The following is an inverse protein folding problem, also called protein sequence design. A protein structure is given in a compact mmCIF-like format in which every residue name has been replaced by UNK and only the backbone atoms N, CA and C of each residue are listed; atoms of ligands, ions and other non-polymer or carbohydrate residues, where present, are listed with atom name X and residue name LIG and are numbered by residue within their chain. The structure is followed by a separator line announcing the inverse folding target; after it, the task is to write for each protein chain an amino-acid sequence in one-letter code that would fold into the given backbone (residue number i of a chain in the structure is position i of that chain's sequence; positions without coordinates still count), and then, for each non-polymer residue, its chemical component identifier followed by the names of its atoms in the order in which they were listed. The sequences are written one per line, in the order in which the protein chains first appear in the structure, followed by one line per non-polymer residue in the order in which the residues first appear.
data_IF_263407873738
#
_entry.id   IF_263407873738
#
_cell.length_a   1.000
_cell.length_b   1.000
_cell.length_c   1.000
_cell.angle_alpha   90.00
_cell.angle_beta   90.00
_cell.angle_gamma   90.00
#
_symmetry.space_group_name_H-M   'P 1'
#
loop_
_entity.id
_entity.type
_entity.pdbx_description
1 polymer ?
#
# COMPACT_ATOMS: atom_id res chain seq x y z
N UNK A 1 -5.63 41.36 24.40
CA UNK A 1 -6.09 41.57 22.88
C UNK A 1 -7.44 41.02 22.64
N UNK A 2 -8.87 41.73 22.26
CA UNK A 2 -10.34 41.16 22.19
C UNK A 2 -10.64 41.64 20.58
N UNK A 3 -9.86 40.49 19.54
CA UNK A 3 -10.43 40.39 18.63
C UNK A 3 -12.28 39.68 18.12
N UNK A 4 -12.72 41.14 19.16
CA UNK A 4 -14.28 40.72 17.74
C UNK A 4 -14.66 40.96 16.58
N UNK A 5 -14.26 40.60 15.65
CA UNK A 5 -14.81 40.78 14.42
C UNK A 5 -16.40 40.42 14.35
N UNK A 6 -17.08 41.75 14.52
CA UNK A 6 -18.64 41.68 13.96
C UNK A 6 -18.61 41.24 12.75
N UNK A 7 -19.20 39.96 12.51
CA UNK A 7 -19.59 39.68 10.79
C UNK A 7 -20.69 40.48 10.81
N UNK A 8 -20.93 41.29 9.62
CA UNK A 8 -22.45 41.79 9.10
C UNK A 8 -23.04 40.48 8.86
N UNK A 9 -24.76 40.19 9.39
CA UNK A 9 -25.66 39.65 8.87
C UNK A 9 -25.33 39.18 7.37
N UNK A 10 -25.59 40.41 6.57
CA UNK A 10 -25.31 40.07 5.23
C UNK A 10 -24.17 38.90 5.19
N UNK A 11 -22.70 39.51 5.15
CA UNK A 11 -21.91 38.37 4.66
C UNK A 11 -22.48 36.58 5.33
N UNK A 12 -23.13 36.36 6.57
CA UNK A 12 -23.26 35.30 7.02
C UNK A 12 -24.05 34.75 5.67
N UNK A 13 -25.22 35.25 5.50
CA UNK A 13 -26.63 34.98 4.45
C UNK A 13 -25.70 34.97 3.10
N UNK A 14 -24.67 35.60 2.72
CA UNK A 14 -23.83 35.59 1.41
C UNK A 14 -23.31 34.00 1.15
N UNK A 15 -22.55 34.19 2.29
CA UNK A 15 -21.55 32.54 2.59
C UNK A 15 -22.58 31.38 2.89
N UNK A 16 -23.82 31.55 3.22
CA UNK A 16 -24.85 30.59 3.32
C UNK A 16 -25.28 30.31 1.91
N UNK A 17 -25.80 31.51 1.44
CA UNK A 17 -26.04 30.66 -0.19
C UNK A 17 -25.20 30.87 -1.33
N UNK A 18 -23.88 30.85 -1.05
CA UNK A 18 -22.90 30.15 -1.97
C UNK A 18 -22.67 28.73 -1.27
N UNK A 19 -22.30 28.43 -0.10
CA UNK A 19 -22.13 26.97 0.73
C UNK A 19 -23.80 26.08 -0.28
N UNK A 20 -24.81 26.44 -0.06
CA UNK A 20 -25.64 25.55 -0.66
C UNK A 20 -25.94 25.38 -2.30
N UNK A 21 -25.37 26.74 -3.25
CA UNK A 21 -25.24 26.48 -4.39
C UNK A 21 -23.71 25.65 -5.10
N UNK A 22 -22.83 25.44 -4.06
CA UNK A 22 -21.75 24.24 -4.23
C UNK A 22 -22.46 23.49 -3.99
N UNK A 23 -23.13 22.79 -3.13
CA UNK A 23 -23.95 21.55 -3.07
C UNK A 23 -24.70 21.17 -3.65
N UNK A 24 -25.47 21.65 -4.25
CA UNK A 24 -26.82 21.24 -5.07
C UNK A 24 -25.59 20.49 -6.74
N UNK A 25 -24.96 21.87 -6.66
CA UNK A 25 -24.04 21.67 -7.98
C UNK A 25 -23.17 20.10 -8.28
N UNK A 26 -22.67 19.81 -6.81
CA UNK A 26 -21.89 18.72 -6.39
C UNK A 26 -22.67 17.37 -6.33
N UNK A 27 -24.04 17.70 -5.63
CA UNK A 27 -24.56 16.60 -5.96
C UNK A 27 -25.53 16.08 -7.33
N UNK A 28 -25.60 17.30 -8.19
CA UNK A 28 -25.72 17.12 -9.44
C UNK A 28 -25.23 16.53 -10.43
N UNK A 29 -23.69 16.95 -10.55
CA UNK A 29 -22.80 16.59 -11.48
C UNK A 29 -22.61 14.92 -10.79
N UNK A 30 -22.47 14.82 -9.80
CA UNK A 30 -22.10 12.61 -9.29
C UNK A 30 -24.09 12.11 -9.30
N UNK A 31 -25.02 12.47 -9.85
CA UNK A 31 -26.20 12.49 -10.21
C UNK A 31 -25.78 11.81 -11.73
N UNK A 32 -25.73 12.92 -12.71
CA UNK A 32 -25.23 12.65 -13.74
C UNK A 32 -24.21 11.77 -14.22
N UNK A 33 -22.78 11.63 -13.22
CA UNK A 33 -22.08 10.55 -13.65
C UNK A 33 -22.62 9.30 -13.07
N UNK A 34 -23.45 8.86 -12.51
CA UNK A 34 -24.24 7.75 -12.21
C UNK A 34 -25.43 7.33 -13.31
N UNK A 35 -25.80 8.28 -13.59
CA UNK A 35 -26.96 8.02 -14.66
C UNK A 35 -26.41 7.58 -15.98
N UNK A 36 -24.91 8.01 -15.93
CA UNK A 36 -24.54 7.86 -16.91
C UNK A 36 -24.01 6.01 -17.47
N UNK A 37 -23.42 5.79 -16.52
CA UNK A 37 -22.96 3.87 -16.21
C UNK A 37 -24.11 3.11 -15.72
N UNK A 38 -25.31 3.54 -16.05
CA UNK A 38 -26.66 2.67 -15.85
C UNK A 38 -26.82 1.99 -17.81
N UNK A 39 -26.44 1.84 -18.33
CA UNK A 39 -26.87 1.75 -19.88
C UNK A 39 -25.56 0.72 -20.42
N UNK A 40 -25.46 -0.32 -20.13
CA UNK A 40 -25.00 -1.46 -21.03
C UNK A 40 -25.51 -2.48 -20.25
N UNK A 41 -26.84 -3.20 -20.65
CA UNK A 41 -27.76 -4.37 -21.01
C UNK A 41 -26.71 -5.74 -20.57
N UNK A 42 -26.62 -6.40 -19.96
CA UNK A 42 -25.91 -7.66 -20.41
C UNK A 42 -26.89 -8.76 -21.18
N UNK A 43 -26.62 -8.75 -22.83
CA UNK A 43 -27.44 -9.29 -23.55
C UNK A 43 -26.47 -10.67 -23.34
N UNK A 44 -27.56 -11.70 -22.75
CA UNK A 44 -27.80 -13.49 -22.99
C UNK A 44 -27.62 -13.71 -24.40
N UNK A 45 -26.60 -13.98 -24.73
CA UNK A 45 -26.40 -14.90 -25.88
C UNK A 45 -25.88 -16.21 -26.00
N UNK A 46 -26.40 -17.44 -26.18
CA UNK A 46 -26.96 -18.79 -25.90
C UNK A 46 -25.42 -19.29 -26.52
N UNK A 47 -24.90 -20.05 -25.67
CA UNK A 47 -23.94 -21.18 -25.36
C UNK A 47 -23.89 -21.87 -26.71
N UNK A 48 -22.77 -21.81 -27.63
CA UNK A 48 -22.81 -22.28 -28.45
C UNK A 48 -21.44 -23.25 -28.62
N UNK A 49 -21.31 -24.66 -28.64
CA UNK A 49 -20.30 -25.44 -28.28
C UNK A 49 -19.45 -25.71 -29.17
N UNK A 50 -18.09 -25.03 -29.28
CA UNK A 50 -17.25 -25.51 -30.29
C UNK A 50 -16.28 -26.27 -29.78
N UNK A 51 -16.21 -27.57 -30.22
CA UNK A 51 -14.98 -28.90 -29.89
C UNK A 51 -13.72 -28.06 -29.93
N UNK A 52 -12.72 -27.79 -28.59
CA UNK A 52 -11.25 -27.29 -28.40
C UNK A 52 -10.17 -28.31 -28.94
N UNK A 53 -10.13 -28.62 -30.00
CA UNK A 53 -9.00 -29.14 -30.12
C UNK A 53 -7.13 -28.40 -30.60
N UNK A 54 -6.74 -28.14 -29.41
CA UNK A 54 -5.71 -27.21 -29.39
C UNK A 54 -4.76 -27.96 -28.31
N UNK A 55 -3.36 -27.73 -28.23
CA UNK A 55 -2.32 -28.60 -26.97
C UNK A 55 -2.52 -27.45 -25.98
N UNK A 56 -2.80 -28.33 -24.88
CA UNK A 56 -2.61 -27.77 -23.80
C UNK A 56 -1.89 -26.44 -23.48
N UNK A 57 -2.45 -25.43 -22.82
CA UNK A 57 -1.54 -24.42 -22.65
C UNK A 57 -0.61 -24.95 -21.15
N UNK A 58 0.92 -24.38 -21.99
CA UNK A 58 2.09 -25.00 -20.93
C UNK A 58 1.67 -23.90 -19.60
N UNK A 59 0.94 -24.53 -18.53
CA UNK A 59 1.26 -23.51 -17.65
C UNK A 59 2.26 -23.85 -17.06
N UNK A 60 3.51 -23.23 -17.35
CA UNK A 60 4.56 -22.76 -16.79
C UNK A 60 4.67 -21.58 -15.60
N UNK A 61 4.19 -22.45 -14.19
CA UNK A 61 3.96 -21.79 -13.27
C UNK A 61 4.16 -23.18 -12.14
N UNK A 62 5.15 -23.74 -11.74
CA UNK A 62 5.04 -24.58 -10.48
C UNK A 62 4.59 -23.31 -9.55
N UNK A 63 4.12 -23.43 -8.31
CA UNK A 63 3.87 -23.27 -7.20
C UNK A 63 4.77 -22.59 -6.75
N UNK A 64 5.93 -22.06 -6.30
CA UNK A 64 6.77 -22.20 -5.58
C UNK A 64 6.09 -21.81 -4.02
N UNK A 65 6.72 -23.90 -3.68
CA UNK A 65 6.16 -23.90 -2.57
C UNK A 65 6.71 -23.22 -1.09
N UNK A 66 7.00 -21.47 -1.31
CA UNK A 66 7.55 -20.98 -0.32
C UNK A 66 6.14 -20.56 0.74
N UNK A 67 6.39 -21.07 2.11
CA UNK A 67 5.91 -20.77 2.61
C UNK A 67 5.57 -19.30 2.87
N UNK A 68 4.43 -18.75 3.07
CA UNK A 68 4.37 -16.70 3.65
C UNK A 68 5.06 -16.78 4.88
N UNK A 69 5.42 -15.47 4.66
CA UNK A 69 6.36 -14.95 6.08
C UNK A 69 5.03 -14.68 6.73
N UNK A 70 5.46 -14.76 8.36
CA UNK A 70 4.73 -14.51 9.20
C UNK A 70 5.56 -12.88 9.70
N UNK A 71 4.96 -12.25 9.75
CA UNK A 71 5.23 -10.75 10.23
C UNK A 71 4.15 -10.32 11.32
N UNK A 72 5.19 -8.90 11.63
CA UNK A 72 4.05 -8.04 12.72
C UNK A 72 4.63 -6.59 12.29
N UNK A 73 3.18 -5.94 11.93
CA UNK A 73 3.29 -4.61 11.78
C UNK A 73 3.12 -3.77 13.48
N UNK A 74 3.43 -2.68 13.50
CA UNK A 74 3.17 -1.21 14.60
C UNK A 74 1.83 -0.91 13.72
N UNK A 75 0.47 -0.77 13.93
CA UNK A 75 -0.50 -0.27 13.94
C UNK A 75 -1.12 1.27 14.27
N UNK A 76 -0.82 2.50 13.62
CA UNK A 76 -1.74 3.19 14.60
C UNK A 76 -3.34 3.64 14.00
N UNK A 77 -3.70 2.76 13.08
CA UNK A 77 -5.17 2.80 12.35
C UNK A 77 -5.89 2.23 11.81
N UNK A 78 -6.84 2.06 11.46
CA UNK A 78 -7.75 1.32 10.37
C UNK A 78 -8.88 2.40 9.84
N UNK A 79 -8.80 2.67 8.22
CA UNK A 79 -9.54 3.85 7.72
C UNK A 79 -10.51 3.48 6.62
N UNK A 80 -11.44 3.57 6.58
CA UNK A 80 -12.45 3.33 5.05
C UNK A 80 -11.99 4.03 3.90
N UNK A 81 -10.99 4.88 3.77
CA UNK A 81 -10.64 5.51 2.64
C UNK A 81 -8.82 5.87 2.83
N UNK A 82 -8.31 5.78 1.63
CA UNK A 82 -6.71 6.15 1.71
C UNK A 82 -6.92 7.57 1.77
N UNK A 83 -7.76 8.76 1.51
CA UNK A 83 -7.45 9.64 1.94
C UNK A 83 -7.90 9.83 3.67
N UNK A 84 -8.77 9.01 4.56
CA UNK A 84 -8.62 9.31 5.77
C UNK A 84 -7.58 9.06 6.22
N UNK A 85 -6.90 8.48 5.66
CA UNK A 85 -5.16 7.50 6.30
C UNK A 85 -4.46 8.75 5.90
N UNK A 86 -4.03 9.37 4.89
CA UNK A 86 -3.62 10.03 4.50
C UNK A 86 -3.28 11.17 5.33
N UNK A 87 -4.83 12.18 5.44
CA UNK A 87 -4.64 13.11 6.18
C UNK A 87 -4.56 12.76 7.55
N UNK A 88 -4.44 11.44 8.43
CA UNK A 88 -4.02 10.80 9.68
C UNK A 88 -2.95 11.13 9.88
N UNK A 89 -1.94 11.10 8.73
CA UNK A 89 -0.68 10.62 9.03
C UNK A 89 0.35 12.32 8.91
N UNK A 90 -0.74 12.84 7.73
CA UNK A 90 -0.74 14.45 7.79
C UNK A 90 -0.89 15.59 8.95
N UNK A 91 -1.20 15.18 9.65
CA UNK A 91 -1.41 15.44 10.84
C UNK A 91 -0.78 15.67 12.27
N UNK A 92 -0.11 14.24 12.44
CA UNK A 92 0.78 13.92 13.14
C UNK A 92 2.45 13.84 12.44
N UNK A 93 3.17 14.52 12.51
CA UNK A 93 4.72 14.62 12.16
C UNK A 93 5.83 13.53 12.71
N UNK A 94 5.07 12.72 14.18
CA UNK A 94 6.57 11.49 14.00
C UNK A 94 5.73 10.52 13.31
N UNK A 95 4.35 11.06 12.35
CA UNK A 95 4.11 9.49 11.40
C UNK A 95 4.59 9.90 10.10
N UNK A 96 5.62 10.63 10.03
CA UNK A 96 6.48 11.06 8.38
C UNK A 96 7.30 9.69 7.57
N UNK A 97 7.48 9.01 8.71
CA UNK A 97 7.53 7.34 8.25
C UNK A 97 6.69 6.39 7.70
N UNK A 98 5.74 6.63 8.55
CA UNK A 98 4.62 5.85 8.27
C UNK A 98 4.14 5.61 6.40
N UNK A 99 3.58 4.57 6.75
CA UNK A 99 2.86 4.37 4.96
C UNK A 99 1.30 3.57 5.19
N UNK A 100 0.68 4.00 4.14
CA UNK A 100 -0.72 3.18 3.93
C UNK A 100 -0.60 1.79 3.70
N UNK A 101 -1.11 0.85 3.96
CA UNK A 101 -1.20 -0.16 3.51
C UNK A 101 -2.75 -0.44 2.99
N UNK A 102 -3.13 -0.96 2.21
CA UNK A 102 -4.68 -1.16 1.73
C UNK A 102 -4.40 -2.89 2.02
N UNK A 103 -5.71 -3.19 2.83
CA UNK A 103 -6.15 -4.37 3.42
C UNK A 103 -7.55 -4.74 2.02
N UNK A 104 -8.16 -5.82 2.59
CA UNK A 104 -9.50 -5.79 1.77
C UNK A 104 -10.59 -5.08 1.53
N UNK A 105 -10.54 -4.45 3.16
CA UNK A 105 -11.93 -3.50 3.50
C UNK A 105 -11.21 -2.50 4.06
N UNK A 106 -10.20 -1.98 4.57
CA UNK A 106 -9.64 -0.98 5.29
C UNK A 106 -8.45 -0.22 4.71
N UNK A 107 -8.10 0.83 4.73
CA UNK A 107 -6.56 1.69 4.88
C UNK A 107 -5.71 1.57 5.98
N UNK A 108 -4.77 0.56 6.17
CA UNK A 108 -3.83 0.31 7.63
C UNK A 108 -2.36 1.72 7.63
N UNK A 109 -2.68 2.28 8.13
CA UNK A 109 -1.24 3.26 9.28
C UNK A 109 -0.35 2.70 9.57
N UNK A 110 0.54 2.32 8.97
CA UNK A 110 1.91 1.45 9.78
C UNK A 110 2.98 2.10 9.68
N UNK A 111 3.58 2.03 10.82
CA UNK A 111 5.18 3.02 11.74
C UNK A 111 6.06 2.17 10.99
N UNK A 112 6.28 0.55 11.49
CA UNK A 112 7.03 -0.08 11.51
C UNK A 112 6.63 -1.51 11.04
N UNK A 113 7.32 -2.80 10.77
CA UNK A 113 7.20 -3.93 10.60
C UNK A 113 8.55 -5.04 11.12
N UNK A 114 7.77 -5.84 12.06
CA UNK A 114 9.21 -6.49 12.61
C UNK A 114 8.76 -8.28 12.56
N UNK A 115 10.04 -9.07 12.48
CA UNK A 115 9.82 -10.47 12.18
C UNK A 115 9.16 -10.98 13.31
N UNK A 116 9.44 -10.71 14.45
CA UNK A 116 8.71 -10.82 15.91
C UNK A 116 7.98 -10.07 16.30
N UNK A 117 7.05 -10.67 17.20
CA UNK A 117 6.01 -9.55 17.81
C UNK A 117 6.87 -8.99 19.20
N UNK A 118 7.80 -9.17 19.60
CA UNK A 118 8.69 -8.67 20.24
C UNK A 118 9.45 -7.39 19.80
N UNK A 119 10.00 -7.16 18.27
CA UNK A 119 10.28 -6.25 17.91
C UNK A 119 8.94 -4.94 17.72
N UNK A 120 8.03 -4.92 17.78
CA UNK A 120 7.33 -4.07 17.50
C UNK A 120 6.61 -3.33 19.73
N UNK A 121 7.10 -2.21 19.58
CA UNK A 121 6.96 -1.50 20.43
C UNK A 121 5.57 -1.16 20.40
N UNK A 122 4.31 -1.22 21.09
CA UNK A 122 2.99 -0.69 21.10
C UNK A 122 2.13 -0.31 22.38
N UNK A 123 1.46 0.70 22.24
CA UNK A 123 0.94 1.16 23.23
C UNK A 123 -0.21 1.67 23.28
N UNK A 124 -1.56 1.01 23.65
CA UNK A 124 -3.12 0.93 23.11
C UNK A 124 -3.13 2.48 23.47
N UNK A 125 -2.62 3.00 24.98
CA UNK A 125 -2.98 4.33 25.42
C UNK A 125 -2.25 5.47 24.49
N UNK A 126 -1.51 4.88 23.72
CA UNK A 126 -0.90 5.90 22.57
C UNK A 126 -1.77 5.85 20.74
N UNK A 127 -2.53 4.76 21.01
CA UNK A 127 -3.59 4.35 20.07
C UNK A 127 -2.28 3.41 19.08
N UNK A 128 -1.71 2.62 19.87
CA UNK A 128 -0.78 2.03 18.67
C UNK A 128 -0.85 0.84 19.11
N UNK A 129 -1.33 -0.35 18.16
CA UNK A 129 -1.38 -1.85 18.33
C UNK A 129 -0.68 -2.36 17.47
N UNK A 130 -0.46 -3.69 17.75
CA UNK A 130 0.80 -4.79 17.23
C UNK A 130 -0.43 -5.51 16.39
N UNK A 131 -0.37 -5.95 14.96
CA UNK A 131 -1.07 -6.43 13.66
C UNK A 131 -0.28 -7.61 13.25
N UNK A 132 -0.41 -9.09 13.94
CA UNK A 132 0.17 -10.30 12.82
C UNK A 132 -0.73 -10.32 11.17
N UNK A 133 0.06 -10.52 10.44
CA UNK A 133 -0.59 -10.45 9.07
C UNK A 133 1.20 -11.57 8.34
N UNK A 134 0.24 -11.77 7.24
CA UNK A 134 1.21 -12.44 6.18
C UNK A 134 1.86 -12.01 5.28
N UNK A 135 2.51 -12.43 4.44
CA UNK A 135 3.06 -11.87 3.42
C UNK A 135 3.79 -13.14 2.41
N UNK A 136 2.94 -12.79 1.19
CA UNK A 136 3.64 -13.91 0.28
C UNK A 136 4.22 -13.02 -0.87
N UNK A 137 5.45 -13.70 -1.26
CA UNK A 137 6.82 -13.22 -2.10
C UNK A 137 6.96 -13.35 -3.35
N UNK A 138 6.33 -14.99 -3.25
CA UNK A 138 6.85 -15.76 -4.87
C UNK A 138 6.82 -15.15 -5.91
N UNK A 139 5.80 -14.51 -6.12
CA UNK A 139 5.72 -13.84 -7.18
C UNK A 139 6.32 -12.62 -8.11
N UNK A 140 7.71 -12.62 -6.60
CA UNK A 140 8.30 -11.04 -6.92
C UNK A 140 9.50 -11.39 -7.66
N UNK A 141 9.92 -12.80 -8.03
CA UNK A 141 10.95 -13.55 -9.03
C UNK A 141 10.54 -13.03 -10.50
N UNK A 142 8.99 -13.06 -11.07
CA UNK A 142 9.09 -12.67 -11.93
C UNK A 142 9.23 -11.05 -12.70
N UNK A 143 9.91 -9.84 -11.37
CA UNK A 143 10.27 -8.64 -11.64
C UNK A 143 11.41 -8.31 -10.99
N UNK A 144 12.39 -9.39 -11.00
CA UNK A 144 13.19 -9.27 -11.04
C UNK A 144 13.49 -8.88 -9.03
N UNK A 145 13.02 -8.77 -8.04
CA UNK A 145 12.78 -8.96 -6.87
C UNK A 145 12.63 -10.13 -6.14
N UNK A 146 13.64 -11.39 -7.07
CA UNK A 146 13.13 -12.90 -6.66
C UNK A 146 14.33 -13.05 -4.80
N UNK A 147 14.86 -11.89 -4.74
CA UNK A 147 15.75 -11.73 -3.24
C UNK A 147 15.08 -11.30 -2.49
N UNK A 148 13.73 -10.56 -2.19
CA UNK A 148 12.89 -9.70 -1.23
C UNK A 148 12.56 -10.11 -0.27
N UNK A 149 11.84 -11.46 -0.25
CA UNK A 149 12.09 -12.55 0.70
C UNK A 149 13.49 -13.05 1.68
N UNK A 150 14.50 -13.06 1.28
CA UNK A 150 15.89 -12.81 1.68
C UNK A 150 16.40 -11.50 2.28
N UNK A 151 15.89 -10.34 1.54
CA UNK A 151 15.98 -8.52 2.23
C UNK A 151 15.09 -8.44 3.48
N UNK A 152 13.87 -8.93 3.26
CA UNK A 152 12.68 -9.05 4.32
C UNK A 152 13.48 -9.55 5.79
N UNK A 153 13.52 -10.79 5.92
CA UNK A 153 14.43 -11.73 7.07
C UNK A 153 15.59 -11.37 6.93
N UNK A 154 16.57 -10.04 6.89
CA UNK A 154 18.05 -10.07 7.40
C UNK A 154 17.53 -9.21 8.88
N UNK A 155 18.39 -9.60 9.94
CA UNK A 155 18.48 -8.99 10.65
C UNK A 155 19.96 -7.97 11.01
N UNK A 156 20.23 -8.06 10.04
CA UNK A 156 21.44 -6.98 10.01
C UNK A 156 21.57 -5.81 8.50
N UNK A 157 21.62 -4.65 9.32
CA UNK A 157 21.12 -4.15 8.26
C UNK A 157 22.29 -3.71 6.93
N UNK A 158 23.86 -4.08 7.57
CA UNK A 158 24.66 -4.00 6.68
C UNK A 158 25.05 -5.10 5.88
N UNK A 159 24.43 -6.51 6.20
CA UNK A 159 24.27 -7.34 5.16
C UNK A 159 23.15 -7.05 4.14
N UNK A 160 22.43 -6.15 4.35
CA UNK A 160 21.62 -5.47 3.08
C UNK A 160 22.20 -4.51 2.43
N UNK A 161 22.86 -4.20 3.02
CA UNK A 161 23.15 -3.12 2.25
C UNK A 161 25.03 -3.44 1.23
N UNK A 162 24.77 -4.65 1.78
CA UNK A 162 26.04 -5.00 0.82
C UNK A 162 25.73 -6.39 -0.36
N UNK A 163 24.85 -6.52 -0.33
CA UNK A 163 23.49 -7.30 -1.76
C UNK A 163 23.95 -6.36 -2.72
N UNK A 164 23.95 -4.91 -2.71
CA UNK A 164 24.16 -4.12 -4.05
C UNK A 164 25.84 -4.28 -4.16
N UNK A 165 26.82 -4.73 -3.73
CA UNK A 165 28.23 -4.58 -3.56
C UNK A 165 28.81 -5.47 -4.18
N UNK A 166 28.07 -6.49 -3.52
CA UNK A 166 28.59 -8.26 -4.13
C UNK A 166 27.89 -8.62 -5.92
N UNK A 167 27.72 -7.75 -6.46
CA UNK A 167 26.72 -7.94 -8.27
C UNK A 167 27.94 -7.70 -8.64
N UNK A 168 29.03 -8.52 -9.11
CA UNK A 168 29.89 -8.18 -10.03
C UNK A 168 29.42 -8.05 -11.61
N UNK A 169 30.29 -7.29 -12.40
CA UNK A 169 30.09 -6.96 -13.82
C UNK A 169 29.48 -8.32 -15.15
N UNK A 170 28.28 -8.97 -14.22
CA UNK A 170 26.96 -10.00 -15.08
C UNK A 170 26.05 -8.95 -15.52
N UNK A 171 25.81 -9.57 -16.75
CA UNK A 171 24.70 -9.40 -17.22
C UNK A 171 23.57 -9.36 -16.57
N UNK A 172 23.61 -8.62 -15.44
CA UNK A 172 21.95 -8.07 -14.29
C UNK A 172 20.93 -8.10 -15.48
N UNK A 173 19.56 -8.66 -15.09
CA UNK A 173 18.43 -8.20 -15.81
C UNK A 173 18.05 -6.32 -15.43
N UNK A 174 17.77 -5.60 -16.13
CA UNK A 174 17.56 -4.05 -16.08
C UNK A 174 16.35 -4.28 -14.87
N UNK A 175 15.40 -4.88 -14.31
CA UNK A 175 14.51 -5.23 -12.94
C UNK A 175 14.84 -5.83 -12.30
N UNK A 176 16.40 -6.84 -12.22
CA UNK A 176 17.15 -6.67 -11.11
C UNK A 176 17.93 -5.68 -10.40
N UNK A 177 18.23 -4.45 -11.42
CA UNK A 177 19.14 -3.53 -11.04
C UNK A 177 17.99 -2.39 -10.34
N UNK A 178 16.53 -2.35 -11.03
CA UNK A 178 15.55 -1.24 -10.13
C UNK A 178 15.21 -1.88 -8.83
N UNK A 179 15.11 -3.18 -8.50
CA UNK A 179 15.13 -3.96 -7.21
C UNK A 179 16.59 -3.95 -6.72
N UNK A 180 17.55 -3.30 -6.57
CA UNK A 180 18.58 -3.04 -5.80
C UNK A 180 18.33 -1.36 -5.63
N UNK A 181 18.17 -0.51 -7.09
CA UNK A 181 17.84 0.82 -6.29
C UNK A 181 17.10 1.25 -5.53
N UNK A 182 15.98 0.59 -5.61
CA UNK A 182 15.12 0.64 -4.39
C UNK A 182 15.49 -0.02 -3.12
N UNK A 183 16.25 -1.15 -2.70
CA UNK A 183 16.78 -1.30 -1.58
C UNK A 183 18.12 -0.13 -0.56
N UNK A 184 18.76 0.12 -2.05
CA UNK A 184 19.86 1.32 -1.90
C UNK A 184 18.69 2.93 -1.85
N UNK A 185 18.15 3.19 -2.29
CA UNK A 185 17.30 4.55 -2.00
C UNK A 185 16.70 4.25 0.07
N UNK A 186 16.30 2.80 0.06
CA UNK A 186 15.54 2.85 1.30
C UNK A 186 16.41 2.68 2.22
N UNK A 187 17.62 1.98 2.17
CA UNK A 187 18.44 2.13 3.15
C UNK A 187 19.21 3.17 3.49
N UNK A 188 19.24 3.94 2.34
CA UNK A 188 19.47 5.76 2.53
C UNK A 188 18.71 6.26 3.19
N UNK A 189 17.51 6.05 3.21
CA UNK A 189 16.54 6.61 4.16
C UNK A 189 16.42 6.73 5.38
N UNK A 190 16.62 5.16 5.57
CA UNK A 190 16.76 4.80 7.32
C UNK A 190 17.18 4.29 7.39
N UNK A 191 18.28 3.62 8.85
CA UNK A 191 19.11 2.88 9.52
C UNK A 191 18.24 1.54 10.00
N UNK A 192 16.82 1.94 10.44
CA UNK A 192 15.90 0.72 11.31
C UNK A 192 15.61 -0.36 10.36
N UNK A 193 15.93 -1.86 10.21
CA UNK A 193 15.25 -2.51 10.03
C UNK A 193 13.82 -2.53 9.72
N UNK A 194 12.94 -2.43 10.79
CA UNK A 194 11.57 -2.08 11.28
C UNK A 194 10.98 -1.39 10.40
N UNK A 195 11.61 0.05 9.90
CA UNK A 195 11.13 0.88 9.03
C UNK A 195 11.42 0.15 7.67
N UNK A 196 12.67 -0.03 7.13
CA UNK A 196 13.34 -0.48 6.03
C UNK A 196 12.10 -1.84 5.16
N UNK A 197 11.83 -2.34 6.25
CA UNK A 197 10.88 -3.46 5.88
C UNK A 197 9.22 -3.20 5.41
N UNK A 198 8.86 -1.79 6.46
CA UNK A 198 7.66 -1.46 6.13
C UNK A 198 8.26 -0.81 4.81
N UNK A 199 8.76 0.01 4.15
CA UNK A 199 9.09 0.23 3.38
C UNK A 199 9.00 -0.71 1.77
N UNK A 200 10.14 -1.50 2.05
CA UNK A 200 10.22 -2.61 1.05
C UNK A 200 8.86 -3.48 0.78
N UNK A 201 7.92 -3.53 1.69
CA UNK A 201 6.47 -4.49 1.48
C UNK A 201 6.13 -3.15 1.06
N UNK A 202 5.40 -1.79 1.65
CA UNK A 202 4.79 -0.94 0.77
C UNK A 202 5.08 -0.76 -0.19
N UNK A 203 6.04 -1.00 -1.43
CA UNK A 203 6.54 -0.82 -2.24
C UNK A 203 5.98 -1.96 -3.45
N UNK A 204 6.45 -3.11 -2.72
CA UNK A 204 6.15 -4.36 -3.69
C UNK A 204 5.03 -4.78 -3.33
N UNK A 205 3.78 -4.13 -2.36
CA UNK A 205 2.27 -4.27 -2.38
C UNK A 205 1.51 -3.73 -3.07
N UNK A 206 2.05 -2.38 -3.03
CA UNK A 206 1.21 -1.17 -4.10
C UNK A 206 1.94 -0.71 -5.68
N UNK A 207 3.20 -0.16 -5.84
CA UNK A 207 3.54 -0.20 -6.83
C UNK A 207 4.21 -1.45 -7.78
N UNK A 208 4.70 -2.37 -7.28
CA UNK A 208 4.89 -3.41 -8.25
C UNK A 208 3.99 -4.79 -7.61
N UNK A 209 3.26 -4.35 -6.85
CA UNK A 209 1.98 -5.41 -6.94
C UNK A 209 2.40 -7.27 -6.75
N UNK A 210 3.76 -7.47 -6.34
CA UNK A 210 3.61 -8.96 -6.17
C UNK A 210 3.80 -9.45 -4.76
N UNK A 211 3.96 -8.53 -3.60
CA UNK A 211 3.66 -9.11 -2.38
C UNK A 211 2.20 -9.24 -2.20
N UNK A 212 1.57 -9.79 -1.76
CA UNK A 212 0.05 -10.29 -1.36
C UNK A 212 0.26 -9.96 0.26
N UNK A 213 -0.34 -9.72 0.84
CA UNK A 213 -0.19 -9.32 2.25
C UNK A 213 -1.55 -10.18 2.85
N UNK A 214 -1.61 -10.50 3.70
CA UNK A 214 -3.17 -11.52 4.30
C UNK A 214 -3.21 -11.08 5.85
N UNK A 215 -4.49 -10.63 6.45
CA UNK A 215 -4.56 -10.64 7.64
C UNK A 215 -5.17 -11.30 8.25
#
# INVERSE_FOLDING_TARGET
MKFGKRYSKVTIFMAMIHGVLIGVVAVAVIGLLLYGTRGKDVSNAPEKEVPASGPPPVENSAPSSEKPLHLFAKQHGAFSSAESAALFIAEDPALSKAVVIKGSDNYYVWTAVGLTEDEIDSNAAEGTFKKAFTAETSACGAIGAGKLREVLTQTEMAKIKNLDEGQGEGKEDAKTKDFYKNITAITTFTNDLRIMRLHLLSEYTQANKCVKITF
#
